data_IF_590849372032
#
_entry.id   IF_590849372032
#
_cell.length_a   1.000
_cell.length_b   1.000
_cell.length_c   1.000
_cell.angle_alpha   90.00
_cell.angle_beta   90.00
_cell.angle_gamma   90.00
#
_symmetry.space_group_name_H-M   'P 1'
#
loop_
_entity.id
_entity.type
_entity.pdbx_description
1 polymer ?
#
# COMPACT_ATOMS: atom_id res chain seq x y z
N UNK A 1 -2.02 8.66 -11.52
CA UNK A 1 -1.18 7.59 -10.96
C UNK A 1 -3.05 6.63 -10.43
N UNK A 2 -2.68 5.58 -10.60
CA UNK A 2 -4.08 4.27 -10.62
C UNK A 2 -3.60 3.96 -8.96
N UNK A 3 -2.27 3.60 -9.06
CA UNK A 3 -1.79 3.08 -7.76
C UNK A 3 -0.26 3.76 -7.84
N UNK A 4 -0.08 2.94 -6.38
CA UNK A 4 1.83 3.39 -6.00
C UNK A 4 2.51 1.97 -6.18
N UNK A 5 3.33 1.87 -6.34
CA UNK A 5 4.36 0.83 -5.99
C UNK A 5 5.44 1.13 -5.87
N UNK A 6 6.03 0.69 -5.06
CA UNK A 6 7.04 0.62 -3.79
C UNK A 6 8.47 -0.54 -3.98
N UNK A 7 9.46 -0.47 -5.09
CA UNK A 7 10.55 -0.83 -5.32
C UNK A 7 11.70 -0.97 -4.00
N UNK A 8 12.82 -1.77 -4.40
CA UNK A 8 13.75 -1.39 -3.16
C UNK A 8 14.34 -0.33 -3.50
N UNK A 9 14.73 0.47 -2.64
CA UNK A 9 15.66 1.59 -2.77
C UNK A 9 15.95 1.81 -1.55
N UNK A 10 16.17 3.28 -1.28
CA UNK A 10 16.85 4.00 -0.45
C UNK A 10 15.94 5.02 0.91
N UNK A 11 16.32 5.63 1.17
CA UNK A 11 15.87 6.53 2.00
C UNK A 11 14.67 7.93 1.34
N UNK A 12 15.08 8.18 0.33
CA UNK A 12 14.22 8.73 -0.68
C UNK A 12 12.48 7.72 -0.95
N UNK A 13 13.57 6.56 -1.44
CA UNK A 13 12.24 5.74 -1.63
C UNK A 13 11.14 5.38 -0.76
N UNK A 14 11.79 5.14 0.60
CA UNK A 14 10.95 5.24 2.35
C UNK A 14 10.07 6.58 2.50
N UNK A 15 10.61 7.55 2.26
CA UNK A 15 10.41 8.93 2.39
C UNK A 15 8.86 8.94 1.46
N UNK A 16 8.94 8.75 0.36
CA UNK A 16 7.99 9.34 -0.74
C UNK A 16 6.58 7.94 -0.77
N UNK A 17 7.14 6.21 0.06
CA UNK A 17 5.82 5.35 0.07
C UNK A 17 5.64 5.52 1.48
N UNK A 18 6.32 6.20 2.15
CA UNK A 18 5.38 6.33 3.84
C UNK A 18 4.86 8.10 3.53
N UNK A 19 4.69 8.97 2.94
CA UNK A 19 3.82 9.81 2.37
C UNK A 19 3.13 9.33 2.12
N UNK A 20 3.05 8.62 0.36
CA UNK A 20 1.68 8.22 -0.08
C UNK A 20 0.74 7.47 1.08
N UNK A 21 1.64 6.30 1.57
CA UNK A 21 0.89 5.43 2.55
C UNK A 21 -0.19 6.35 3.51
N UNK A 22 0.13 7.59 4.28
CA UNK A 22 -0.24 8.65 5.37
C UNK A 22 -1.67 9.01 4.02
N UNK A 23 -1.26 9.41 3.07
CA UNK A 23 -1.81 10.39 2.40
C UNK A 23 -3.65 9.29 2.25
N UNK A 24 -3.13 7.94 2.03
CA UNK A 24 -4.51 7.04 1.54
C UNK A 24 -5.07 6.93 3.42
N UNK A 25 -4.33 6.61 4.45
CA UNK A 25 -4.54 6.75 5.98
C UNK A 25 -5.71 7.75 6.02
N UNK A 26 -5.42 9.23 5.74
CA UNK A 26 -5.83 9.94 5.82
C UNK A 26 -7.32 10.37 4.87
N UNK A 27 -7.39 9.53 4.17
CA UNK A 27 -8.62 9.62 2.81
C UNK A 27 -7.92 11.20 2.14
N UNK A 28 -7.26 11.41 1.95
CA UNK A 28 -6.90 12.38 1.05
C UNK A 28 -6.60 11.71 -0.13
N UNK A 29 -6.26 10.47 -0.52
CA UNK A 29 -6.94 10.09 -1.87
C UNK A 29 -6.79 8.54 -1.91
N UNK A 30 -7.91 7.45 -2.55
CA UNK A 30 -8.26 6.37 -2.55
C UNK A 30 -7.01 4.98 -3.47
N UNK A 31 -6.38 5.45 -3.71
CA UNK A 31 -5.21 4.89 -4.24
C UNK A 31 -4.34 4.00 -3.81
N UNK A 32 -4.44 2.98 -4.10
CA UNK A 32 -3.75 1.65 -3.27
C UNK A 32 -2.13 2.31 -3.23
N UNK A 33 -1.58 1.50 -2.33
CA UNK A 33 -0.29 1.21 -2.08
C UNK A 33 0.37 0.04 -1.94
N UNK A 34 1.29 -0.45 -2.81
CA UNK A 34 1.89 -1.74 -2.77
C UNK A 34 3.07 -1.58 -2.65
N UNK A 35 3.96 -3.19 -1.79
CA UNK A 35 5.22 -3.29 -1.69
C UNK A 35 5.88 -4.25 -2.43
N UNK A 36 6.93 -4.15 -2.96
CA UNK A 36 7.45 -5.21 -4.18
C UNK A 36 8.29 -5.79 -2.74
N UNK A 37 8.15 -7.16 -2.42
CA UNK A 37 9.07 -7.71 -1.61
C UNK A 37 10.06 -8.67 -2.18
N UNK A 38 10.87 -8.41 -2.41
CA UNK A 38 12.44 -8.40 -3.18
C UNK A 38 13.40 -9.48 -2.62
N UNK A 39 13.56 -10.04 -1.60
CA UNK A 39 14.23 -11.46 -1.15
C UNK A 39 13.66 -10.99 0.48
N UNK A 40 14.68 -10.29 1.00
CA UNK A 40 14.39 -10.10 2.23
C UNK A 40 14.70 -8.55 2.25
N UNK A 41 14.70 -7.93 1.60
CA UNK A 41 14.90 -6.33 1.60
C UNK A 41 14.05 -5.60 2.92
N UNK A 42 13.00 -5.64 2.76
CA UNK A 42 11.78 -5.15 3.30
C UNK A 42 11.48 -6.15 4.74
N UNK A 43 11.80 -7.00 5.12
CA UNK A 43 11.56 -7.72 6.09
C UNK A 43 11.48 -7.10 7.31
N UNK A 44 12.53 -5.85 7.59
CA UNK A 44 12.70 -5.78 8.75
C UNK A 44 11.71 -4.31 8.84
N UNK A 45 11.35 -3.36 7.48
CA UNK A 45 10.57 -2.63 7.15
C UNK A 45 8.46 -3.14 7.93
N UNK A 46 8.29 -4.03 6.86
CA UNK A 46 7.19 -4.51 7.63
C UNK A 46 7.47 -5.07 9.38
N UNK A 47 7.99 -6.07 9.38
CA UNK A 47 8.43 -6.41 11.25
C UNK A 47 8.24 -4.90 12.12
N UNK A 48 8.89 -4.26 11.15
CA UNK A 48 8.64 -2.96 12.26
C UNK A 48 7.23 -2.01 12.26
N UNK A 49 6.94 -1.95 10.84
CA UNK A 49 5.42 -1.34 11.14
C UNK A 49 4.34 -2.25 11.89
N UNK A 50 4.30 -3.75 11.88
CA UNK A 50 3.43 -4.45 12.42
C UNK A 50 3.94 -4.16 13.89
N UNK A 51 5.10 -3.84 14.42
CA UNK A 51 5.46 -3.36 15.88
C UNK A 51 5.35 -2.49 16.25
N UNK A 52 5.00 -1.52 15.42
CA UNK A 52 4.30 -0.11 15.51
C UNK A 52 2.58 -0.58 15.71
N UNK A 53 2.02 -1.44 15.37
CA UNK A 53 0.84 -1.07 15.61
C UNK A 53 0.74 -1.94 17.01
N UNK A 54 1.38 -3.25 16.95
CA UNK A 54 1.06 -3.93 17.97
C UNK A 54 1.44 -3.25 19.84
N UNK A 55 1.88 -2.23 19.37
CA UNK A 55 2.86 -1.01 20.66
C UNK A 55 1.31 0.01 20.71
N UNK A 56 0.21 -0.06 19.64
CA UNK A 56 -0.58 0.71 19.82
C UNK A 56 -0.86 2.20 19.33
N UNK A 57 0.76 2.43 18.49
CA UNK A 57 1.47 3.51 18.10
C UNK A 57 1.06 3.43 16.54
N UNK A 58 0.33 2.64 15.90
CA UNK A 58 -0.33 2.74 14.12
C UNK A 58 -1.15 2.13 14.71
N UNK A 59 -2.08 2.36 13.97
CA UNK A 59 -3.79 1.59 14.16
C UNK A 59 -3.34 0.66 12.33
N UNK A 60 -4.12 -0.47 12.93
CA UNK A 60 -4.18 -1.61 12.27
C UNK A 60 -4.18 -0.92 10.65
N UNK A 61 -5.36 -0.49 10.16
CA UNK A 61 -5.30 -0.07 9.36
C UNK A 61 -4.55 0.38 8.19
N UNK A 62 -3.34 1.76 8.84
CA UNK A 62 -2.39 1.96 8.75
C UNK A 62 -1.47 0.95 7.81
N UNK A 63 -1.36 -0.10 8.70
CA UNK A 63 -0.69 -1.70 8.07
C UNK A 63 -1.35 -1.69 6.90
N UNK A 64 -2.69 -2.55 6.92
CA UNK A 64 -3.69 -3.19 6.20
C UNK A 64 -3.85 -2.37 4.94
N UNK A 65 -3.07 -1.27 4.27
CA UNK A 65 -3.18 -0.40 3.69
C UNK A 65 -2.37 -0.50 3.04
N UNK A 66 -1.24 -1.33 3.32
CA UNK A 66 0.05 -1.65 2.40
C UNK A 66 -0.01 -2.76 1.96
N UNK A 67 -0.18 -2.76 0.60
CA UNK A 67 -0.48 -4.59 0.04
C UNK A 67 1.48 -5.03 -0.49
N UNK A 68 1.24 -6.19 -0.18
CA UNK A 68 2.83 -6.59 -0.26
C UNK A 68 2.69 -8.13 -0.52
N UNK A 69 3.43 -8.45 -1.85
CA UNK A 69 3.97 -9.29 -2.59
C UNK A 69 4.87 -9.64 -3.16
N UNK A 70 5.40 -10.65 -3.19
CA UNK A 70 6.98 -10.67 -3.96
C UNK A 70 6.71 -10.84 -5.52
N UNK A 71 5.74 -11.18 -6.07
CA UNK A 71 5.43 -11.19 -6.95
C UNK A 71 4.84 -10.13 -8.09
N UNK A 72 5.48 -9.71 -8.77
CA UNK A 72 5.43 -8.06 -9.25
C UNK A 72 3.95 -8.55 -10.13
N UNK A 73 3.61 -9.47 -10.68
CA UNK A 73 2.35 -9.63 -11.63
C UNK A 73 1.28 -9.90 -10.68
N UNK A 74 1.29 -10.32 -9.58
CA UNK A 74 -0.02 -10.10 -8.65
C UNK A 74 -0.20 -9.42 -8.39
N UNK A 75 1.03 -8.53 -7.72
CA UNK A 75 0.77 -7.50 -6.81
C UNK A 75 0.01 -6.10 -7.60
N UNK A 76 1.06 -6.23 -9.02
CA UNK A 76 0.43 -5.27 -10.04
C UNK A 76 -1.53 -5.51 -10.36
N UNK A 77 -1.72 -6.96 -10.54
CA UNK A 77 -3.31 -7.55 -10.02
C UNK A 77 -4.14 -6.80 -9.12
N UNK A 78 -3.73 -6.90 -8.07
CA UNK A 78 -4.25 -6.66 -6.80
C UNK A 78 -4.61 -5.07 -6.55
N UNK A 79 -3.58 -4.56 -7.35
CA UNK A 79 -3.55 -2.91 -6.83
C UNK A 79 -4.80 -2.76 -8.20
N UNK A 80 -4.19 -2.87 -9.20
CA UNK A 80 -5.07 -2.33 -10.36
C UNK A 80 -5.47 -3.83 -10.88
N UNK A 81 -6.83 -4.11 -10.71
CA UNK A 81 -7.46 -4.70 -11.32
C UNK A 81 -7.79 -4.96 -12.93
N UNK A 82 -8.10 -5.91 -13.13
CA UNK A 82 -8.48 -5.25 -14.67
C UNK A 82 -9.57 -5.37 -14.61
N UNK A 83 -10.06 -4.16 -15.75
CA UNK A 83 -11.03 -3.69 -15.92
C UNK A 83 -12.68 -4.56 -15.42
N UNK A 84 -12.33 -5.98 -15.84
CA UNK A 84 -13.96 -6.67 -16.31
C UNK A 84 -14.07 -6.92 -14.76
N UNK A 85 -12.95 -7.00 -13.87
CA UNK A 85 -13.27 -7.49 -12.52
C UNK A 85 -13.27 -6.24 -11.11
N UNK A 86 -12.82 -5.06 -12.20
CA UNK A 86 -13.20 -3.73 -11.33
C UNK A 86 -14.43 -3.43 -10.91
N UNK A 87 -15.70 -3.78 -12.38
CA UNK A 87 -17.03 -3.71 -12.04
C UNK A 87 -17.05 -2.42 -10.98
N UNK A 88 -18.11 -2.45 -10.35
CA UNK A 88 -18.66 -1.85 -10.13
C UNK A 88 -18.05 -0.68 -8.80
N UNK A 89 -17.75 -0.64 -9.03
CA UNK A 89 -17.27 0.32 -7.75
C UNK A 89 -17.92 0.73 -7.33
N UNK A 90 -17.77 1.19 -7.25
CA UNK A 90 -18.60 1.74 -6.03
C UNK A 90 -18.78 2.43 -6.17
N UNK A 91 -19.08 2.63 -6.15
CA UNK A 91 -19.50 3.43 -6.00
C UNK A 91 -19.38 4.10 -5.48
N UNK A 92 -18.98 4.60 -5.67
CA UNK A 92 -18.72 5.33 -5.65
C UNK A 92 -18.73 5.99 -5.01
N UNK A 93 -19.32 5.99 -4.60
CA UNK A 93 -19.17 6.11 -3.79
C UNK A 93 -19.16 6.20 -3.23
N UNK A 94 -18.54 6.55 -3.65
CA UNK A 94 -18.15 7.57 -2.59
C UNK A 94 -17.23 7.34 -2.83
N UNK A 95 -17.06 7.67 -2.56
CA UNK A 95 -16.34 7.55 -2.49
C UNK A 95 -15.71 8.08 -2.89
N UNK A 96 -15.26 8.92 -2.83
CA UNK A 96 -14.45 9.74 -3.25
C UNK A 96 -14.08 10.44 -2.47
N UNK A 97 -13.06 10.62 -2.28
CA UNK A 97 -12.65 10.90 -1.45
C UNK A 97 -11.95 11.88 -1.65
#
# INVERSE_FOLDING_TARGET
>A
ADAFLTLPGGVGTMEEMFEVLCWSYLGLHPKPTGLLAVGTYFDHLIAFLDHSVALGLSKPRARDLLVVDSDAAALIDTLVPPSGAAGPAPTGEGVEP
#
